data_IF_524197665713
#
_entry.id   IF_524197665713
#
_cell.length_a   1.000
_cell.length_b   1.000
_cell.length_c   1.000
_cell.angle_alpha   90.00
_cell.angle_beta   90.00
_cell.angle_gamma   90.00
#
_symmetry.space_group_name_H-M   'P 1'
#
loop_
_entity.id
_entity.type
_entity.pdbx_description
1 polymer ?
#
# COMPACT_ATOMS: atom_id res chain seq x y z
N UNK A 1 -3.94 -17.34 6.49
CA UNK A 1 -4.72 -16.61 5.82
C UNK A 1 -5.38 -17.50 5.07
N UNK A 2 -6.64 -17.52 4.48
CA UNK A 2 -7.83 -18.08 3.64
C UNK A 2 -6.95 -18.02 2.15
N UNK A 3 -6.84 -19.16 1.59
CA UNK A 3 -6.25 -19.24 0.19
C UNK A 3 -6.97 -18.38 -0.92
N UNK A 4 -8.33 -18.18 -0.51
CA UNK A 4 -9.06 -17.11 -1.55
C UNK A 4 -9.30 -15.81 -1.36
N UNK A 5 -8.10 -15.40 -0.31
CA UNK A 5 -7.86 -13.78 -0.59
C UNK A 5 -6.71 -13.71 -1.17
N UNK A 6 -6.69 -12.52 -1.96
CA UNK A 6 -6.05 -11.88 -2.63
C UNK A 6 -5.02 -11.10 -1.65
N UNK A 7 -3.83 -11.48 -1.32
CA UNK A 7 -2.94 -10.47 -0.44
C UNK A 7 -2.91 -8.66 -1.07
N UNK A 8 -2.77 -8.57 -2.54
CA UNK A 8 -2.21 -7.00 -2.94
C UNK A 8 -3.91 -6.36 -2.53
N UNK A 9 -5.25 -6.93 -2.55
CA UNK A 9 -6.23 -6.16 -2.19
C UNK A 9 -6.79 -6.14 -0.20
N UNK A 10 -5.82 -7.11 0.05
CA UNK A 10 -5.42 -7.19 1.59
C UNK A 10 -4.74 -5.69 2.09
N UNK A 11 -3.45 -6.00 1.60
CA UNK A 11 -2.94 -4.71 1.96
C UNK A 11 -2.87 -3.47 1.80
N UNK A 12 -4.35 -3.24 0.31
CA UNK A 12 -4.56 -1.97 0.26
C UNK A 12 -5.89 -1.71 0.53
N UNK A 13 -6.13 -2.62 2.00
CA UNK A 13 -7.39 -2.45 2.51
C UNK A 13 -6.58 -1.48 4.06
N UNK A 14 -5.53 -2.08 4.65
CA UNK A 14 -4.61 -2.22 5.19
C UNK A 14 -4.30 -0.42 5.01
N UNK A 15 -3.70 -0.42 4.00
CA UNK A 15 -3.06 0.90 3.58
C UNK A 15 -3.79 2.04 3.55
N UNK A 16 -5.01 1.71 2.95
CA UNK A 16 -5.58 2.67 2.74
C UNK A 16 -6.51 2.99 5.07
N UNK A 17 -6.27 2.00 5.61
CA UNK A 17 -6.76 2.52 6.84
C UNK A 17 -5.51 3.54 7.72
N UNK A 18 -4.08 2.90 7.64
CA UNK A 18 -3.05 3.48 8.25
C UNK A 18 -2.52 5.27 7.35
N UNK A 19 -2.93 5.07 6.04
CA UNK A 19 -2.85 6.56 5.64
C UNK A 19 -4.09 7.43 6.05
N UNK A 20 -5.08 6.84 6.79
CA UNK A 20 -6.05 7.55 7.06
C UNK A 20 -6.05 8.11 9.06
N UNK A 21 -5.34 7.18 9.29
CA UNK A 21 -5.33 6.84 10.91
C UNK A 21 -3.70 7.71 11.05
N UNK A 22 -3.09 7.79 10.11
CA UNK A 22 -1.43 8.37 10.31
C UNK A 22 -1.50 9.78 10.84
N UNK A 23 -1.38 9.68 12.52
CA UNK A 23 -1.18 10.84 13.39
C UNK A 23 -0.37 12.49 12.89
N UNK A 24 0.44 12.05 11.45
CA UNK A 24 0.95 13.07 10.78
C UNK A 24 2.36 13.20 11.38
N UNK A 25 3.21 12.80 12.30
CA UNK A 25 4.22 13.32 13.09
C UNK A 25 5.36 12.70 12.32
N UNK A 26 5.04 11.81 12.17
CA UNK A 26 6.93 11.52 10.79
C UNK A 26 6.36 11.26 9.67
N UNK A 27 7.21 12.15 9.04
CA UNK A 27 6.87 11.60 6.98
C UNK A 27 7.13 10.47 6.78
N UNK A 28 7.87 9.25 6.92
CA UNK A 28 7.93 8.00 6.65
C UNK A 28 6.14 7.09 6.98
N UNK A 29 5.28 7.77 8.07
CA UNK A 29 4.22 7.06 8.19
C UNK A 29 2.78 8.73 7.17
N UNK A 30 3.53 9.68 7.38
CA UNK A 30 2.35 10.44 6.82
C UNK A 30 1.94 10.55 5.11
N UNK A 31 3.46 10.23 4.39
CA UNK A 31 3.85 10.17 2.78
C UNK A 31 4.00 9.18 2.60
N UNK A 32 4.55 8.25 3.53
CA UNK A 32 4.84 6.71 2.76
C UNK A 32 3.52 6.02 2.63
N UNK A 33 3.07 5.92 3.45
CA UNK A 33 1.69 5.27 3.60
C UNK A 33 0.98 5.43 2.88
N UNK A 34 0.87 6.79 2.01
CA UNK A 34 0.03 7.81 1.14
C UNK A 34 0.58 6.85 -0.12
N UNK A 35 1.95 7.05 -0.11
CA UNK A 35 2.69 6.61 -2.01
C UNK A 35 2.78 5.01 -1.77
N UNK A 36 2.96 4.31 -0.59
CA UNK A 36 2.70 2.93 -0.82
C UNK A 36 1.66 2.50 -0.79
N UNK A 37 0.00 3.17 -0.53
CA UNK A 37 -1.45 3.01 -1.02
C UNK A 37 -1.35 3.66 -2.97
N UNK A 38 -0.83 3.87 -3.04
CA UNK A 38 -0.57 4.34 -4.69
C UNK A 38 0.52 3.55 -5.37
N UNK A 39 1.54 2.98 -4.46
CA UNK A 39 1.83 1.99 -5.71
C UNK A 39 1.03 0.47 -5.72
N UNK A 40 0.68 -0.14 -4.67
CA UNK A 40 -0.31 -1.41 -4.29
C UNK A 40 -1.58 -0.92 -5.58
N UNK A 41 -2.29 0.02 -5.28
CA UNK A 41 -3.70 0.22 -5.83
C UNK A 41 -3.20 0.26 -7.76
N UNK A 42 -1.79 0.85 -8.34
CA UNK A 42 -1.33 0.52 -9.61
C UNK A 42 -1.17 -1.25 -9.84
N UNK A 43 -0.82 -1.59 -8.67
CA UNK A 43 -0.14 -3.30 -9.11
C UNK A 43 -1.89 -3.83 -9.22
N UNK A 44 -2.63 -2.99 -7.99
CA UNK A 44 -4.21 -3.95 -7.86
C UNK A 44 -4.73 -3.91 -9.57
N UNK A 45 -4.26 -2.94 -10.07
CA UNK A 45 -5.13 -2.48 -11.41
C UNK A 45 -4.27 -2.74 -12.83
N UNK A 46 -3.09 -3.53 -12.32
CA UNK A 46 -2.86 -4.56 -13.07
C UNK A 46 -1.78 -3.15 -14.44
N UNK A 47 -1.36 -2.33 -13.51
CA UNK A 47 -0.67 -1.12 -13.61
C UNK A 47 0.31 -1.03 -13.23
N UNK A 48 0.66 -1.63 -12.16
CA UNK A 48 1.98 -1.54 -11.40
C UNK A 48 3.35 -2.00 -11.84
N UNK A 49 4.84 -1.81 -11.94
CA UNK A 49 6.08 -2.75 -11.99
C UNK A 49 6.67 -3.32 -11.32
N UNK A 50 7.00 -4.23 -11.34
CA UNK A 50 7.81 -5.23 -10.50
C UNK A 50 8.84 -4.32 -9.64
N UNK A 51 9.44 -3.73 -10.07
CA UNK A 51 10.87 -2.59 -9.85
C UNK A 51 9.93 -1.83 -8.51
N UNK A 52 8.37 -1.62 -8.06
CA UNK A 52 7.38 -0.72 -7.85
C UNK A 52 7.76 -1.38 -6.17
N UNK A 53 7.79 -2.81 -6.05
CA UNK A 53 7.86 -3.76 -4.88
C UNK A 53 9.50 -3.59 -4.30
N UNK A 54 10.44 -3.26 -4.91
CA UNK A 54 11.23 -2.91 -4.21
C UNK A 54 11.26 -1.84 -3.49
N UNK A 55 10.97 -0.43 -4.11
CA UNK A 55 10.45 0.70 -3.40
C UNK A 55 9.28 0.95 -2.16
N UNK A 56 9.14 -0.46 -1.68
CA UNK A 56 7.87 -0.57 -0.53
C UNK A 56 8.53 -1.07 0.69
N UNK A 57 10.22 -1.11 0.29
CA UNK A 57 11.25 -1.54 1.73
C UNK A 57 11.61 0.40 2.43
#
# INVERSE_FOLDING_TARGET
CDQNVCIVDLVKVLLQFFRFESCGKCTPCRIGTQRTYEMVERISQGQGKLEELDKIL
#
